data_IF_337895126449
#
_entry.id   IF_337895126449
#
_cell.length_a   1.000
_cell.length_b   1.000
_cell.length_c   1.000
_cell.angle_alpha   90.00
_cell.angle_beta   90.00
_cell.angle_gamma   90.00
#
_symmetry.space_group_name_H-M   'P 1'
#
loop_
_entity.id
_entity.type
_entity.pdbx_description
1 polymer ?
#
# COMPACT_ATOMS: atom_id res chain seq x y z
N UNK A 1 -6.25 -16.05 -24.54
CA UNK A 1 -7.33 -15.97 -23.68
C UNK A 1 -7.33 -18.00 -23.39
N UNK A 2 -7.65 -18.79 -22.92
CA UNK A 2 -7.51 -19.81 -22.91
C UNK A 2 -8.92 -20.30 -23.45
N UNK A 3 -8.70 -20.92 -24.95
CA UNK A 3 -9.78 -22.25 -26.32
C UNK A 3 -10.61 -22.25 -24.90
N UNK A 4 -12.67 -21.86 -25.56
CA UNK A 4 -13.60 -22.83 -25.20
C UNK A 4 -13.72 -23.94 -26.17
N UNK A 5 -14.35 -25.39 -25.77
CA UNK A 5 -14.96 -26.07 -26.64
C UNK A 5 -15.84 -25.09 -27.64
N UNK A 6 -16.35 -25.32 -28.41
CA UNK A 6 -17.38 -24.54 -29.18
C UNK A 6 -19.01 -24.35 -28.30
N UNK A 7 -19.05 -25.36 -27.54
CA UNK A 7 -20.53 -25.62 -26.66
C UNK A 7 -20.30 -24.80 -25.48
N UNK A 8 -19.26 -24.79 -25.26
CA UNK A 8 -19.05 -23.91 -24.02
C UNK A 8 -19.18 -22.26 -23.62
N UNK A 9 -20.25 -21.60 -23.22
CA UNK A 9 -19.97 -19.97 -22.93
C UNK A 9 -19.59 -19.64 -21.73
N UNK A 10 -18.55 -18.68 -21.54
CA UNK A 10 -18.46 -18.36 -19.90
C UNK A 10 -19.28 -16.73 -20.15
N UNK A 11 -19.93 -16.69 -19.09
CA UNK A 11 -20.62 -15.33 -19.32
C UNK A 11 -19.46 -14.37 -19.07
N UNK A 12 -19.03 -13.06 -20.17
CA UNK A 12 -18.24 -12.25 -19.60
C UNK A 12 -18.31 -11.02 -18.32
N UNK A 13 -17.83 -10.66 -18.00
CA UNK A 13 -17.86 -10.13 -16.83
C UNK A 13 -16.99 -8.80 -17.20
N UNK A 14 -17.85 -7.36 -17.07
CA UNK A 14 -17.37 -5.97 -16.88
C UNK A 14 -15.53 -6.32 -16.46
N UNK A 15 -14.88 -5.55 -16.63
CA UNK A 15 -13.17 -4.89 -16.64
C UNK A 15 -13.00 -4.82 -15.18
N UNK A 16 -14.54 -3.70 -15.05
CA UNK A 16 -13.50 -2.97 -13.49
C UNK A 16 -14.25 -4.19 -12.81
N UNK A 17 -15.00 -4.70 -13.12
CA UNK A 17 -15.86 -5.99 -11.82
C UNK A 17 -14.87 -6.88 -11.76
N UNK A 18 -13.88 -7.73 -13.06
CA UNK A 18 -13.07 -8.49 -12.91
C UNK A 18 -12.08 -7.96 -12.32
N UNK A 19 -11.17 -6.56 -12.55
CA UNK A 19 -10.21 -6.32 -11.92
C UNK A 19 -10.47 -5.99 -10.36
N UNK A 20 -11.44 -5.59 -10.12
CA UNK A 20 -12.28 -5.63 -8.02
C UNK A 20 -12.37 -6.97 -7.72
N UNK A 21 -12.59 -7.97 -8.31
CA UNK A 21 -12.02 -9.28 -8.09
C UNK A 21 -11.06 -9.78 -7.83
N UNK A 22 -10.45 -9.52 -8.66
CA UNK A 22 -9.25 -10.35 -8.65
C UNK A 22 -8.02 -9.54 -7.64
N UNK A 23 -8.12 -7.70 -7.58
CA UNK A 23 -7.06 -7.21 -6.59
C UNK A 23 -7.40 -7.56 -5.25
N UNK A 24 -8.50 -7.84 -4.92
CA UNK A 24 -9.02 -8.08 -3.79
C UNK A 24 -8.52 -9.25 -3.10
N UNK A 25 -8.75 -10.23 -4.05
CA UNK A 25 -8.04 -11.06 -4.01
C UNK A 25 -6.76 -11.65 -3.82
N UNK A 26 -5.95 -10.68 -4.75
CA UNK A 26 -4.56 -11.07 -4.17
C UNK A 26 -4.20 -9.81 -2.93
N UNK A 27 -4.98 -9.36 -2.71
CA UNK A 27 -5.09 -8.53 -1.03
C UNK A 27 -5.50 -9.20 -0.10
N UNK A 28 -6.16 -9.79 0.02
CA UNK A 28 -6.73 -11.07 1.08
C UNK A 28 -5.70 -11.97 1.20
N UNK A 29 -5.30 -12.62 -0.15
CA UNK A 29 -3.79 -13.50 -0.14
C UNK A 29 -2.79 -12.96 0.58
N UNK A 30 -2.14 -11.79 0.27
CA UNK A 30 -1.10 -11.30 0.80
C UNK A 30 -1.53 -11.24 2.28
N UNK A 31 -2.74 -10.61 3.13
CA UNK A 31 -3.09 -10.75 4.30
C UNK A 31 -2.68 -12.46 4.99
N UNK A 32 -3.20 -13.25 4.13
CA UNK A 32 -2.93 -14.85 5.02
C UNK A 32 -1.97 -14.95 4.89
N UNK A 33 -1.04 -15.05 3.47
CA UNK A 33 0.48 -14.81 3.63
C UNK A 33 1.32 -14.20 4.94
N UNK A 34 1.03 -13.41 4.93
CA UNK A 34 2.04 -12.67 6.45
C UNK A 34 1.37 -12.94 7.52
N UNK A 35 -0.15 -13.34 7.88
CA UNK A 35 -0.32 -14.08 9.06
C UNK A 35 0.10 -15.39 9.36
N UNK A 36 0.25 -16.33 8.28
CA UNK A 36 0.99 -17.83 8.39
C UNK A 36 2.57 -17.11 9.17
N UNK A 37 3.03 -16.39 8.07
CA UNK A 37 4.72 -15.87 8.22
C UNK A 37 4.88 -15.68 9.80
N UNK A 38 4.13 -14.57 10.57
CA UNK A 38 3.97 -14.05 11.97
C UNK A 38 3.39 -15.53 12.84
N UNK A 39 2.32 -16.14 12.76
CA UNK A 39 2.13 -17.30 13.36
C UNK A 39 3.31 -18.02 13.62
N UNK A 40 3.86 -18.35 12.47
CA UNK A 40 5.12 -19.26 12.42
C UNK A 40 6.33 -19.04 13.17
N UNK A 41 6.61 -17.49 13.14
CA UNK A 41 7.92 -17.05 12.87
C UNK A 41 7.74 -15.90 13.87
N UNK A 42 6.53 -15.59 14.39
CA UNK A 42 7.08 -14.50 15.44
C UNK A 42 7.80 -13.10 14.81
N UNK A 43 8.22 -12.07 15.57
CA UNK A 43 8.94 -10.87 15.69
C UNK A 43 10.10 -11.29 13.70
N UNK A 44 10.49 -12.32 14.31
CA UNK A 44 11.24 -12.55 12.72
C UNK A 44 10.72 -13.00 11.43
N UNK A 45 9.15 -13.20 11.67
CA UNK A 45 8.43 -13.36 10.49
C UNK A 45 8.02 -11.64 10.19
N UNK A 46 7.80 -11.00 11.01
CA UNK A 46 7.91 -9.09 10.92
C UNK A 46 9.06 -8.38 10.11
N UNK A 47 10.26 -9.00 10.71
CA UNK A 47 11.42 -8.64 9.80
C UNK A 47 11.27 -8.99 8.65
N UNK A 48 11.07 -10.40 7.98
CA UNK A 48 10.76 -10.99 7.05
C UNK A 48 10.15 -9.68 5.72
N UNK A 49 8.07 -10.17 6.66
CA UNK A 49 8.15 -8.96 6.08
C UNK A 49 8.28 -7.20 5.78
N UNK A 50 9.20 -6.84 7.11
CA UNK A 50 9.64 -5.51 6.63
C UNK A 50 10.94 -5.32 5.51
N UNK A 51 11.53 -6.32 5.53
CA UNK A 51 12.83 -6.33 4.87
C UNK A 51 12.10 -6.55 3.12
N UNK A 52 11.03 -7.04 3.13
CA UNK A 52 10.40 -7.52 1.29
C UNK A 52 9.72 -6.65 1.15
N UNK A 53 8.69 -5.82 1.96
CA UNK A 53 8.42 -4.67 1.23
C UNK A 53 9.00 -3.66 1.21
N UNK A 54 9.63 -3.30 1.97
CA UNK A 54 11.28 -2.15 2.42
C UNK A 54 11.85 -2.33 0.73
N UNK A 55 12.07 -3.47 0.71
CA UNK A 55 12.68 -4.29 -1.21
C UNK A 55 11.75 -3.59 -2.43
N UNK A 56 10.88 -3.92 -1.89
CA UNK A 56 9.57 -3.65 -2.85
C UNK A 56 9.36 -1.88 -3.35
N UNK A 57 9.04 -1.46 -1.86
CA UNK A 57 9.27 0.13 -1.85
C UNK A 57 10.44 0.99 -2.68
N UNK A 58 11.72 0.34 -2.05
CA UNK A 58 12.65 0.74 -2.82
C UNK A 58 12.89 0.61 -4.13
N UNK A 59 12.57 -0.56 -4.72
CA UNK A 59 12.24 -0.95 -6.31
C UNK A 59 11.30 -0.26 -7.31
N UNK A 60 10.25 0.20 -6.47
CA UNK A 60 9.22 1.26 -6.98
C UNK A 60 10.18 2.89 -7.09
N UNK A 61 10.73 3.27 -6.12
CA UNK A 61 11.26 4.37 -5.72
C UNK A 61 11.82 4.64 -7.27
N UNK A 62 12.77 3.42 -7.30
CA UNK A 62 14.76 3.70 -8.39
C UNK A 62 13.75 3.90 -9.49
N UNK A 63 12.55 2.73 -9.99
CA UNK A 63 11.78 3.17 -11.07
C UNK A 63 10.92 4.28 -11.74
N UNK A 64 10.67 4.83 -10.48
CA UNK A 64 9.96 6.50 -10.47
C UNK A 64 10.89 8.07 -10.58
N UNK A 65 11.47 7.64 -9.70
CA UNK A 65 12.93 8.90 -9.53
C UNK A 65 13.73 9.02 -10.79
N UNK A 66 14.09 7.72 -11.21
CA UNK A 66 15.71 7.13 -11.58
C UNK A 66 16.78 7.84 -10.59
N UNK A 67 17.60 8.59 -11.70
CA UNK A 67 18.54 8.89 -11.21
C UNK A 67 18.28 10.33 -11.09
N UNK A 68 17.04 11.17 -11.18
CA UNK A 68 16.81 12.52 -10.54
C UNK A 68 17.05 13.12 -9.17
N UNK A 69 16.78 14.18 -9.46
CA UNK A 69 16.78 15.00 -7.95
C UNK A 69 15.36 14.41 -6.80
N UNK A 70 15.54 14.58 -5.67
CA UNK A 70 14.57 14.41 -4.57
C UNK A 70 13.30 15.07 -5.41
N UNK A 71 12.10 14.57 -5.13
CA UNK A 71 10.83 15.10 -5.65
C UNK A 71 10.53 15.97 -4.43
N UNK A 72 9.95 16.83 -4.84
CA UNK A 72 8.53 18.24 -3.49
C UNK A 72 7.86 16.89 -3.14
N UNK A 73 7.42 17.40 -2.14
CA UNK A 73 6.17 16.63 -1.10
C UNK A 73 5.25 16.48 -1.82
N UNK A 74 4.72 17.83 -2.29
CA UNK A 74 3.37 17.59 -3.23
C UNK A 74 3.80 16.47 -4.16
N UNK A 75 4.37 16.28 -4.74
CA UNK A 75 4.26 15.22 -6.07
C UNK A 75 5.24 13.51 -5.28
N UNK A 76 5.44 13.77 -4.51
CA UNK A 76 5.47 12.40 -4.10
C UNK A 76 3.97 12.38 -3.20
N UNK A 77 3.38 13.22 -2.32
CA UNK A 77 1.82 13.55 -2.05
C UNK A 77 1.04 12.53 -3.26
N UNK A 78 1.42 13.67 -3.81
CA UNK A 78 0.35 12.91 -5.40
C UNK A 78 0.32 11.71 -6.01
N UNK A 79 1.55 11.12 -5.74
CA UNK A 79 2.49 9.85 -6.17
C UNK A 79 1.62 8.68 -4.96
N UNK A 80 1.58 8.73 -3.89
CA UNK A 80 0.92 8.27 -2.70
C UNK A 80 -0.52 7.93 -3.33
N UNK A 81 -1.30 9.18 -3.77
CA UNK A 81 -2.64 9.29 -3.68
C UNK A 81 -3.00 8.27 -5.17
N UNK A 82 -1.84 8.37 -6.29
CA UNK A 82 -2.27 7.53 -7.64
C UNK A 82 -2.20 5.85 -6.94
N UNK A 83 -0.77 5.40 -5.82
CA UNK A 83 -1.10 4.15 -5.47
C UNK A 83 -2.37 4.21 -4.87
N UNK A 84 -2.79 4.64 -3.82
CA UNK A 84 -4.40 4.52 -3.55
C UNK A 84 -5.20 3.98 -4.45
N UNK A 85 -5.05 5.11 -5.25
CA UNK A 85 -6.21 4.55 -6.66
C UNK A 85 -6.18 3.34 -7.15
N UNK A 86 -4.71 3.11 -7.59
CA UNK A 86 -4.33 1.92 -8.09
C UNK A 86 -5.42 0.65 -7.17
N UNK A 87 -5.04 0.87 -5.81
CA UNK A 87 -5.69 -0.21 -4.97
C UNK A 87 -7.32 -0.16 -4.86
N UNK A 88 -7.65 0.87 -5.76
CA UNK A 88 -9.20 1.46 -5.54
C UNK A 88 -9.52 1.39 -4.12
N UNK A 89 -8.61 2.11 -3.46
CA UNK A 89 -8.88 2.64 -2.20
C UNK A 89 -9.97 3.78 -2.04
N UNK A 90 -11.45 3.53 -1.08
CA UNK A 90 -11.83 4.99 -0.80
C UNK A 90 -11.59 5.81 0.34
N UNK A 91 -11.31 7.24 -0.09
CA UNK A 91 -10.58 7.51 0.77
C UNK A 91 -10.73 9.27 0.73
N UNK A 92 -9.70 10.25 1.06
CA UNK A 92 -9.71 11.48 1.14
C UNK A 92 -8.39 12.07 1.53
N UNK A 93 -8.00 12.90 0.56
CA UNK A 93 -7.12 13.69 1.35
C UNK A 93 -7.33 15.30 1.96
N UNK A 94 -7.10 14.85 3.15
CA UNK A 94 -7.69 15.52 4.34
C UNK A 94 -5.88 17.11 4.15
N UNK A 95 -5.71 17.05 4.02
CA UNK A 95 -4.35 17.76 4.44
C UNK A 95 -3.47 18.20 2.92
N UNK A 96 -3.28 18.79 2.05
CA UNK A 96 -1.98 19.41 1.33
C UNK A 96 -1.49 20.29 0.95
N UNK A 97 -0.18 20.28 1.85
CA UNK A 97 0.71 21.64 2.27
C UNK A 97 2.27 20.99 1.76
N UNK A 98 2.87 22.50 1.81
CA UNK A 98 4.44 22.09 1.54
C UNK A 98 5.00 21.55 2.58
N UNK A 99 4.60 20.76 4.03
CA UNK A 99 4.99 20.46 5.25
C UNK A 99 4.24 18.72 5.46
N UNK A 100 3.09 18.94 5.33
CA UNK A 100 2.78 17.94 5.30
C UNK A 100 1.15 17.59 4.09
N UNK A 101 1.39 16.06 4.09
CA UNK A 101 0.17 15.45 3.38
C UNK A 101 -0.60 14.26 3.79
N UNK A 102 -2.13 14.26 4.09
CA UNK A 102 -2.54 13.25 5.08
C UNK A 102 -3.62 12.90 4.13
N UNK A 103 -3.58 11.54 4.33
CA UNK A 103 -4.93 10.76 2.94
C UNK A 103 -5.43 10.01 4.40
N UNK A 104 -6.86 10.16 4.35
CA UNK A 104 -7.79 9.26 5.15
C UNK A 104 -8.56 8.12 4.26
N UNK A 105 -8.50 6.93 5.08
CA UNK A 105 -9.12 5.96 3.98
C UNK A 105 -9.49 5.20 5.28
N UNK A 106 -10.85 5.02 5.30
CA UNK A 106 -11.78 4.51 6.06
C UNK A 106 -11.59 2.60 5.91
N UNK A 107 -11.42 2.30 4.64
CA UNK A 107 -10.98 0.73 4.54
C UNK A 107 -9.76 -0.07 3.83
N UNK A 108 -9.38 -0.91 4.76
CA UNK A 108 -7.59 -0.91 4.30
C UNK A 108 -8.04 -2.00 3.33
N UNK A 109 -7.00 -2.00 2.87
CA UNK A 109 -7.52 -2.71 0.74
C UNK A 109 -6.79 -4.08 1.05
N UNK A 110 -5.61 -4.34 2.07
CA UNK A 110 -4.91 -5.49 2.81
C UNK A 110 -6.17 -6.27 3.64
N UNK A 111 -7.38 -6.09 4.21
CA UNK A 111 -7.70 -6.19 5.34
C UNK A 111 -7.29 -6.61 6.51
N UNK A 112 -6.18 -5.96 6.92
CA UNK A 112 -5.06 -6.37 7.99
C UNK A 112 -6.09 -6.39 9.24
N UNK A 113 -5.66 -7.05 10.53
CA UNK A 113 -6.67 -7.32 12.10
C UNK A 113 -5.31 -7.03 12.80
N UNK A 114 -4.31 -6.82 12.84
CA UNK A 114 -3.29 -7.15 13.55
C UNK A 114 -1.80 -5.74 12.95
N UNK A 115 -2.44 -4.75 14.22
CA UNK A 115 -1.20 -3.82 13.92
C UNK A 115 0.63 -3.95 13.75
N UNK A 116 1.06 -5.33 14.35
CA UNK A 116 2.06 -5.30 14.16
C UNK A 116 2.79 -6.06 12.61
N UNK A 117 1.72 -6.40 12.36
CA UNK A 117 1.87 -6.72 10.55
C UNK A 117 0.75 -5.63 9.56
N UNK A 118 -0.15 -4.90 10.18
CA UNK A 118 0.17 -3.43 9.40
C UNK A 118 1.34 -2.70 9.18
N UNK A 119 1.77 -2.28 10.49
CA UNK A 119 3.16 -1.95 10.50
C UNK A 119 4.52 -2.47 10.12
N UNK A 120 4.62 -3.20 9.64
CA UNK A 120 5.08 -4.20 9.08
C UNK A 120 5.54 -4.40 7.45
N UNK A 121 4.39 -3.96 7.18
CA UNK A 121 3.85 -3.93 5.71
C UNK A 121 3.99 -2.40 4.91
N UNK A 122 3.94 -1.38 6.49
CA UNK A 122 4.60 -0.04 6.33
C UNK A 122 5.45 0.57 5.70
N UNK A 123 6.32 -0.09 5.74
CA UNK A 123 8.07 -0.83 5.23
C UNK A 123 7.64 0.04 3.74
N UNK A 124 6.95 -0.98 3.09
CA UNK A 124 6.58 -0.80 1.72
C UNK A 124 6.75 1.11 1.63
N UNK A 125 5.67 1.33 1.78
CA UNK A 125 5.33 3.09 1.59
C UNK A 125 6.43 3.67 2.33
N UNK A 126 6.92 3.75 3.53
CA UNK A 126 8.58 4.42 4.12
C UNK A 126 9.50 4.43 3.11
N UNK A 127 9.80 3.03 2.54
CA UNK A 127 11.27 2.99 1.67
C UNK A 127 10.75 3.44 0.50
N UNK A 128 9.51 3.85 -0.03
CA UNK A 128 9.29 4.50 -1.22
C UNK A 128 9.22 5.69 -1.14
N UNK A 129 8.85 6.43 -0.11
CA UNK A 129 9.17 8.07 0.07
C UNK A 129 9.75 8.28 0.16
N UNK A 130 11.23 7.94 0.94
CA UNK A 130 12.25 7.92 1.51
C UNK A 130 12.83 7.79 -0.48
N UNK A 131 12.59 6.90 -0.53
CA UNK A 131 13.24 6.86 -2.25
C UNK A 131 13.01 7.58 -3.39
N UNK A 132 11.67 8.30 -2.74
CA UNK A 132 11.37 9.64 -3.81
C UNK A 132 11.82 10.80 -3.50
N UNK A 133 12.40 11.11 -1.95
CA UNK A 133 13.04 12.26 -1.54
C UNK A 133 13.64 11.36 0.14
N UNK A 134 15.02 11.73 0.11
CA UNK A 134 15.63 11.00 1.67
C UNK A 134 14.85 12.27 2.76
N UNK A 135 14.29 13.71 2.69
CA UNK A 135 13.95 14.44 3.66
C UNK A 135 12.86 14.33 3.87
N UNK A 136 11.63 13.29 3.86
CA UNK A 136 10.61 12.95 4.04
C UNK A 136 10.24 11.82 4.80
N UNK A 137 9.52 11.36 5.58
CA UNK A 137 9.28 10.43 6.30
C UNK A 137 7.32 10.21 6.37
N UNK A 138 6.95 8.89 6.30
CA UNK A 138 5.79 8.51 6.34
C UNK A 138 5.51 7.70 7.25
N UNK A 139 3.95 7.50 7.90
CA UNK A 139 3.49 7.24 8.73
C UNK A 139 1.78 6.62 9.09
N UNK A 140 1.74 6.13 9.39
CA UNK A 140 -0.28 5.69 10.18
C UNK A 140 -0.41 6.56 11.17
N UNK A 141 -0.97 7.40 10.93
CA UNK A 141 -0.86 7.95 12.69
C UNK A 141 -2.45 7.47 13.37
N UNK A 142 -3.21 7.22 12.73
CA UNK A 142 -4.75 6.17 12.86
C UNK A 142 -4.75 5.23 12.15
N UNK A 143 -4.83 4.13 13.18
CA UNK A 143 -5.18 2.75 12.21
C UNK A 143 -6.34 1.57 12.71
N UNK A 144 -6.99 1.67 11.39
CA UNK A 144 -8.33 0.36 11.30
C UNK A 144 -7.77 -0.36 12.47
N UNK A 145 -6.46 -1.69 12.14
CA UNK A 145 -5.82 -2.16 13.03
C UNK A 145 -5.77 -2.10 14.24
N UNK A 146 -5.72 -0.87 14.91
CA UNK A 146 -5.24 -0.40 15.95
C UNK A 146 -6.96 -0.14 16.91
N UNK A 147 -7.76 -0.46 15.50
CA UNK A 147 -9.23 0.19 16.57
C UNK A 147 -10.19 1.11 16.11
N UNK A 148 -8.94 2.27 15.65
CA UNK A 148 -9.50 3.57 14.94
C UNK A 148 -10.50 3.48 13.99
N UNK A 149 -11.22 4.00 13.63
CA UNK A 149 -12.72 4.42 12.47
C UNK A 149 -11.88 4.38 10.92
N UNK A 150 -10.91 4.51 10.89
CA UNK A 150 -10.08 4.93 9.44
C UNK A 150 -8.83 5.08 9.20
N UNK A 151 -7.89 4.50 8.79
CA UNK A 151 -6.59 4.96 8.72
C UNK A 151 -6.39 6.21 8.44
N UNK A 152 -5.01 6.57 8.42
CA UNK A 152 -4.91 8.01 8.18
C UNK A 152 -3.44 7.90 8.08
N UNK A 153 -3.27 8.29 6.76
CA UNK A 153 -1.66 8.38 6.23
C UNK A 153 -0.84 9.52 6.13
N UNK A 154 0.04 9.83 6.34
CA UNK A 154 1.02 11.25 7.19
C UNK A 154 1.96 11.07 5.90
N UNK A 155 2.54 11.87 5.18
CA UNK A 155 4.23 12.08 4.67
C UNK A 155 3.99 13.66 5.25
N UNK A 156 5.66 13.51 5.53
CA UNK A 156 5.81 15.11 6.15
C UNK A 156 7.15 14.89 5.95
N UNK A 157 7.94 16.08 6.64
CA UNK A 157 9.77 16.16 6.69
C UNK A 157 10.02 15.53 7.69
N UNK A 158 10.99 14.83 7.24
CA UNK A 158 12.11 14.05 8.69
C UNK A 158 12.68 15.37 9.26
N UNK A 159 12.47 15.00 10.71
CA UNK A 159 13.12 16.32 11.45
C UNK A 159 14.63 15.68 11.67
#
# INVERSE_FOLDING_TARGET
MIKLPPDIEIPDRPLDARYKGVLRGLLTRIKGLYDAIYKRYGDDGLDLIREVSSSYGRDIARRVRGDGDPLPIKDVGLYLVKVFNNMRSEGEVTEFTDKRVAIKVPLCPYPFDKVEICQAHTSMERALVQGLNPDLDYEIELSVPAGDPFCLHVLKKRM
#
